data_IF_677195110305
#
_entry.id   IF_677195110305
#
_cell.length_a   1.000
_cell.length_b   1.000
_cell.length_c   1.000
_cell.angle_alpha   90.00
_cell.angle_beta   90.00
_cell.angle_gamma   90.00
#
_symmetry.space_group_name_H-M   'P 1'
#
loop_
_entity.id
_entity.type
_entity.pdbx_description
1 polymer ?
#
# COMPACT_ATOMS: atom_id res chain seq x y z
N UNK A 1 -21.41 3.69 -2.31
CA UNK A 1 -20.66 4.80 -3.11
C UNK A 1 -20.76 4.34 -4.55
N UNK A 2 -20.91 4.82 -5.66
CA UNK A 2 -20.48 4.06 -6.46
C UNK A 2 -18.92 4.03 -6.99
N UNK A 3 -18.12 3.54 -7.55
CA UNK A 3 -17.19 3.85 -8.09
C UNK A 3 -17.04 4.67 -9.56
N UNK A 4 -16.90 5.39 -9.93
CA UNK A 4 -17.02 5.91 -11.07
C UNK A 4 -15.82 5.79 -12.35
N UNK A 5 -16.22 5.72 -13.62
CA UNK A 5 -14.75 5.70 -14.44
C UNK A 5 -13.26 6.40 -13.66
N UNK A 6 -14.01 8.11 -13.48
CA UNK A 6 -12.65 9.03 -13.05
C UNK A 6 -12.39 8.31 -11.34
N UNK A 7 -13.25 7.81 -10.42
CA UNK A 7 -12.73 6.89 -9.64
C UNK A 7 -11.79 6.07 -9.89
N UNK A 8 -11.75 5.15 -10.73
CA UNK A 8 -10.81 4.19 -10.77
C UNK A 8 -9.20 5.04 -11.96
N UNK A 9 -9.66 6.00 -12.78
CA UNK A 9 -8.23 6.90 -12.78
C UNK A 9 -7.62 7.37 -11.63
N UNK A 10 -8.41 7.80 -10.99
CA UNK A 10 -7.44 8.45 -9.66
C UNK A 10 -7.10 7.53 -9.18
N UNK A 11 -7.91 6.01 -8.85
CA UNK A 11 -7.36 5.00 -7.56
C UNK A 11 -5.95 4.48 -8.45
N UNK A 12 -6.26 4.35 -9.93
CA UNK A 12 -4.81 3.65 -10.45
C UNK A 12 -3.82 4.92 -10.49
N UNK A 13 -3.82 6.32 -10.50
CA UNK A 13 -2.72 7.32 -9.70
C UNK A 13 -2.22 6.94 -8.43
N UNK A 14 -3.67 6.89 -7.41
CA UNK A 14 -2.83 6.76 -6.28
C UNK A 14 -2.25 5.35 -5.84
N UNK A 15 -2.31 4.36 -6.50
CA UNK A 15 -1.84 3.25 -6.22
C UNK A 15 -0.57 3.47 -6.96
N UNK A 16 -0.14 4.28 -8.13
CA UNK A 16 1.14 4.23 -8.81
C UNK A 16 2.27 4.96 -7.58
N UNK A 17 1.58 6.49 -7.17
CA UNK A 17 1.96 7.15 -6.09
C UNK A 17 2.32 6.52 -5.10
N UNK A 18 1.69 5.76 -4.27
CA UNK A 18 2.13 4.94 -3.09
C UNK A 18 3.09 3.91 -3.55
N UNK A 19 2.91 2.87 -4.75
CA UNK A 19 3.97 2.13 -4.89
C UNK A 19 5.12 2.79 -5.24
N UNK A 20 5.55 4.11 -5.61
CA UNK A 20 6.78 4.85 -6.04
C UNK A 20 7.20 5.18 -4.23
N UNK A 21 6.44 5.16 -3.72
CA UNK A 21 6.89 5.74 -2.00
C UNK A 21 7.17 3.92 -1.53
N UNK A 22 6.71 3.15 -1.80
CA UNK A 22 6.83 2.47 -0.76
C UNK A 22 8.76 1.33 -1.89
N UNK A 23 8.48 1.93 -2.69
CA UNK A 23 10.18 1.38 -3.57
C UNK A 23 11.04 2.27 -2.77
N UNK A 24 10.56 3.40 -2.43
CA UNK A 24 11.60 4.18 -1.71
C UNK A 24 11.73 3.99 -0.10
N UNK A 25 10.82 3.10 0.45
CA UNK A 25 10.66 2.70 1.79
C UNK A 25 11.34 1.30 1.64
N UNK A 26 11.43 0.63 0.75
CA UNK A 26 12.23 -0.48 0.14
C UNK A 26 13.86 -0.38 0.85
N UNK A 27 14.21 0.57 -0.53
CA UNK A 27 15.56 1.22 -0.68
C UNK A 27 16.27 1.82 0.96
N UNK A 28 15.14 2.07 1.39
CA UNK A 28 15.55 2.70 2.85
C UNK A 28 15.58 1.93 4.29
N UNK A 29 14.66 0.68 3.92
CA UNK A 29 14.33 -0.55 4.69
C UNK A 29 15.30 -0.72 5.57
N UNK A 30 15.49 -1.20 6.46
CA UNK A 30 16.46 -2.64 7.15
C UNK A 30 15.66 -3.53 6.79
N UNK A 31 16.72 -4.51 6.68
CA UNK A 31 16.63 -6.04 6.40
C UNK A 31 15.57 -6.36 7.77
N UNK A 32 15.24 -5.96 8.59
CA UNK A 32 14.02 -6.29 9.68
C UNK A 32 12.48 -5.66 8.85
N UNK A 33 12.11 -4.68 7.84
CA UNK A 33 11.12 -4.38 7.56
C UNK A 33 11.26 -4.50 5.96
N UNK A 34 12.26 -5.10 5.32
CA UNK A 34 12.71 -5.99 3.85
C UNK A 34 11.13 -6.48 3.64
N UNK A 35 10.68 -7.77 4.39
CA UNK A 35 9.68 -8.60 4.44
C UNK A 35 8.43 -7.90 4.51
N UNK A 36 8.15 -6.78 5.06
CA UNK A 36 6.87 -6.25 5.24
C UNK A 36 6.50 -4.95 3.86
N UNK A 37 7.54 -4.56 3.47
CA UNK A 37 7.87 -3.82 2.02
C UNK A 37 7.62 -4.75 1.12
N UNK A 38 8.14 -5.84 1.02
CA UNK A 38 7.38 -7.04 -0.12
C UNK A 38 6.30 -7.04 0.12
N UNK A 39 5.73 -7.75 1.22
CA UNK A 39 4.16 -7.79 1.55
C UNK A 39 3.17 -6.83 0.88
N UNK A 40 3.56 -5.33 0.97
CA UNK A 40 2.87 -4.44 0.59
C UNK A 40 3.39 -3.98 -0.67
N UNK A 41 4.20 -4.23 -1.75
CA UNK A 41 4.20 -3.91 -3.09
C UNK A 41 3.35 -5.14 -3.75
N UNK A 42 3.94 -6.36 -2.85
CA UNK A 42 2.44 -7.59 -3.61
C UNK A 42 1.17 -7.13 -3.39
N UNK A 43 0.59 -6.06 -2.28
CA UNK A 43 -0.72 -6.04 -1.92
C UNK A 43 -1.18 -4.96 -3.31
N UNK A 44 -0.25 -4.05 -2.86
CA UNK A 44 -0.48 -2.51 -4.03
C UNK A 44 -0.12 -3.40 -5.69
N UNK A 45 0.94 -4.36 -6.26
CA UNK A 45 0.58 -4.84 -7.20
C UNK A 45 -0.38 -5.36 -7.85
N UNK A 46 -1.35 -6.34 -6.66
CA UNK A 46 -2.47 -6.46 -7.35
C UNK A 46 -3.46 -5.69 -7.26
N UNK A 47 -3.86 -4.98 -5.97
CA UNK A 47 -4.67 -3.71 -6.41
C UNK A 47 -4.42 -2.64 -8.27
N UNK A 48 -3.20 -2.58 -8.41
CA UNK A 48 -2.69 -2.16 -9.67
C UNK A 48 -3.18 -2.80 -11.17
N UNK A 49 -2.94 -4.00 -10.66
CA UNK A 49 -4.02 -4.80 -11.65
C UNK A 49 -5.47 -5.03 -11.79
N UNK A 50 -5.89 -4.50 -10.59
CA UNK A 50 -7.49 -5.39 -10.81
C UNK A 50 -7.85 -3.67 -10.88
N UNK A 51 -7.25 -2.23 -10.83
CA UNK A 51 -7.55 -1.28 -11.34
C UNK A 51 -6.98 -1.25 -12.52
N UNK A 52 -6.32 -1.33 -13.47
CA UNK A 52 -5.97 -1.45 -14.91
C UNK A 52 -7.34 -2.05 -15.91
N UNK A 53 -7.85 -3.29 -15.17
CA UNK A 53 -8.87 -3.92 -15.88
C UNK A 53 -10.04 -3.40 -15.46
N UNK A 54 -10.49 -2.48 -15.42
CA UNK A 54 -11.95 -2.41 -14.55
C UNK A 54 -13.22 -2.84 -15.54
N UNK A 55 -13.89 -3.45 -14.83
CA UNK A 55 -14.66 -4.29 -14.89
C UNK A 55 -16.04 -3.15 -13.64
N UNK A 56 -16.86 -2.55 -14.20
CA UNK A 56 -18.03 -2.36 -13.48
C UNK A 56 -19.04 -3.29 -13.00
N UNK A 57 -18.76 -3.53 -12.05
CA UNK A 57 -19.56 -5.09 -11.77
C UNK A 57 -19.70 -5.09 -10.35
N UNK A 58 -20.61 -5.88 -9.21
CA UNK A 58 -20.97 -5.56 -7.90
C UNK A 58 -19.51 -6.15 -7.27
N UNK A 59 -19.40 -7.53 -8.14
CA UNK A 59 -18.34 -8.12 -7.53
C UNK A 59 -16.77 -7.74 -7.82
N UNK A 60 -16.81 -6.66 -8.59
CA UNK A 60 -15.70 -6.25 -8.97
C UNK A 60 -14.92 -4.77 -7.55
N UNK A 61 -16.06 -4.46 -7.53
CA UNK A 61 -16.34 -3.41 -6.52
C UNK A 61 -15.95 -4.02 -5.32
N UNK A 62 -16.45 -5.34 -4.56
CA UNK A 62 -15.88 -5.71 -3.57
C UNK A 62 -14.77 -6.18 -3.85
N UNK A 63 -14.28 -6.56 -4.42
CA UNK A 63 -12.73 -6.84 -4.62
C UNK A 63 -12.15 -6.16 -4.58
N UNK A 64 -12.37 -4.75 -5.09
CA UNK A 64 -10.94 -3.34 -5.23
C UNK A 64 -11.16 -2.65 -3.70
N UNK A 65 -12.30 -3.14 -2.94
CA UNK A 65 -12.53 -2.88 -1.94
C UNK A 65 -11.26 -3.65 -0.54
N UNK A 66 -11.64 -5.12 -0.79
CA UNK A 66 -10.73 -5.90 -0.08
C UNK A 66 -9.39 -5.48 -0.55
N UNK A 67 -8.78 -5.68 -1.78
CA UNK A 67 -7.34 -5.31 -1.71
C UNK A 67 -7.16 -4.09 -1.61
N UNK A 68 -8.16 -2.84 -0.88
CA UNK A 68 -7.46 -1.80 -0.78
C UNK A 68 -7.11 -1.78 0.85
N UNK A 69 -8.19 -2.60 1.33
CA UNK A 69 -8.29 -3.26 2.91
C UNK A 69 -7.06 -4.17 3.24
N UNK A 70 -6.03 -4.96 2.28
CA UNK A 70 -5.56 -5.58 2.52
C UNK A 70 -4.10 -4.56 2.33
N UNK A 71 -4.28 -3.97 1.30
CA UNK A 71 -3.29 -2.65 1.81
C UNK A 71 -2.89 -1.95 2.94
N UNK A 72 -3.86 -1.66 3.24
CA UNK A 72 -3.88 -0.39 4.24
C UNK A 72 -3.31 -1.64 5.88
N UNK A 73 -3.80 -2.78 5.71
CA UNK A 73 -3.05 -3.63 6.78
C UNK A 73 -1.76 -3.63 6.44
N UNK A 74 -1.21 -4.12 5.29
CA UNK A 74 0.37 -3.98 5.16
C UNK A 74 1.15 -3.04 5.32
N UNK A 75 0.45 -2.16 4.89
CA UNK A 75 0.84 -0.40 5.33
C UNK A 75 0.78 -0.45 7.06
N UNK A 76 0.36 -0.81 7.94
CA UNK A 76 -0.18 -0.13 9.49
C UNK A 76 0.62 -1.44 9.95
N UNK A 77 1.40 -2.93 9.36
CA UNK A 77 2.46 -3.36 9.69
C UNK A 77 3.64 -2.95 9.47
N UNK A 78 3.84 -2.68 8.03
CA UNK A 78 5.10 -2.16 7.75
C UNK A 78 5.46 -0.46 8.78
N UNK A 79 4.27 0.05 9.26
CA UNK A 79 4.52 1.84 9.68
C UNK A 79 4.55 0.93 11.26
N UNK A 80 4.02 0.12 12.02
CA UNK A 80 4.24 -0.73 13.07
C UNK A 80 5.47 -1.30 13.60
N UNK A 81 6.22 -2.32 12.44
CA UNK A 81 7.46 -2.45 12.95
C UNK A 81 8.19 -1.72 12.76
N UNK A 82 8.34 -0.41 11.48
CA UNK A 82 9.67 0.25 11.95
C UNK A 82 9.28 1.27 12.98
N UNK A 83 8.31 1.23 13.89
CA UNK A 83 7.79 1.81 14.99
C UNK A 83 8.60 0.86 16.01
N UNK A 84 8.69 -0.36 15.69
CA UNK A 84 9.15 -1.05 17.24
C UNK A 84 10.61 -1.38 16.54
N UNK A 85 11.08 -1.72 15.70
CA UNK A 85 12.71 -1.65 15.03
C UNK A 85 13.45 -0.72 15.33
N UNK A 86 12.73 0.79 15.01
CA UNK A 86 13.84 1.99 15.33
C UNK A 86 13.12 2.57 16.89
N UNK A 87 13.04 2.09 18.08
CA UNK A 87 12.99 2.88 19.29
C UNK A 87 13.60 4.21 19.23
N UNK A 88 14.91 4.08 18.56
CA UNK A 88 15.53 5.42 18.94
C UNK A 88 14.89 6.54 17.70
N UNK A 89 13.74 6.74 17.49
CA UNK A 89 13.17 8.09 17.83
C UNK A 89 12.95 8.31 18.89
N UNK A 90 13.86 7.76 19.94
CA UNK A 90 13.52 8.59 21.41
C UNK A 90 14.99 9.83 21.26
N UNK A 91 14.10 10.92 21.42
CA UNK A 91 15.39 12.04 21.60
C UNK A 91 16.54 12.28 21.14
N UNK A 92 16.37 13.36 20.58
CA UNK A 92 17.51 14.33 20.34
C UNK A 92 17.54 14.67 21.76
N UNK A 93 18.13 14.33 22.78
CA UNK A 93 19.31 15.47 23.60
C UNK A 93 20.33 15.21 23.59
N UNK A 94 20.69 16.32 22.52
CA UNK A 94 22.12 17.17 22.68
C UNK A 94 22.21 18.32 21.85
#
# INVERSE_FOLDING_TARGET
MSITASGIENLDTAVNEVTASVEKLASAADSMAEPKVTALEDSLSSLGDLVKSPQISTAYLDKVSTALSDVDTAWNDLVTTLKTSCPEVKASTV
#
